data_IF_998115302392
#
_entry.id   IF_998115302392
#
_cell.length_a   1.000
_cell.length_b   1.000
_cell.length_c   1.000
_cell.angle_alpha   90.00
_cell.angle_beta   90.00
_cell.angle_gamma   90.00
#
_symmetry.space_group_name_H-M   'P 1'
#
loop_
_entity.id
_entity.type
_entity.pdbx_description
1 polymer ?
#
# COMPACT_ATOMS: atom_id res chain seq x y z
N UNK A 1 15.67 0.36 -53.27
CA UNK A 1 16.38 -0.81 -52.31
C UNK A 1 17.07 -0.15 -50.89
N UNK A 2 17.99 0.93 -51.63
CA UNK A 2 18.98 1.17 -49.86
C UNK A 2 18.33 2.03 -49.24
N UNK A 3 17.27 2.45 -49.14
CA UNK A 3 15.89 3.63 -48.06
C UNK A 3 15.42 2.39 -47.53
N UNK A 4 14.75 1.15 -47.96
CA UNK A 4 14.10 0.51 -46.79
C UNK A 4 14.61 0.03 -45.34
N UNK A 5 16.01 -0.49 -45.12
CA UNK A 5 16.87 -0.77 -44.18
C UNK A 5 16.91 0.29 -42.97
N UNK A 6 17.04 1.61 -44.00
CA UNK A 6 16.96 2.98 -43.45
C UNK A 6 16.17 3.12 -42.37
N UNK A 7 14.51 3.03 -43.37
CA UNK A 7 13.04 2.94 -42.78
C UNK A 7 12.89 2.38 -41.44
N UNK A 8 13.35 1.25 -41.89
CA UNK A 8 12.94 0.03 -41.11
C UNK A 8 13.85 0.17 -39.76
N UNK A 9 15.33 0.70 -39.76
CA UNK A 9 15.92 1.17 -38.57
C UNK A 9 15.13 2.28 -37.94
N UNK A 10 14.68 3.58 -38.66
CA UNK A 10 13.71 4.54 -38.15
C UNK A 10 12.82 4.13 -37.27
N UNK A 11 11.55 3.18 -37.81
CA UNK A 11 10.83 3.06 -37.05
C UNK A 11 10.92 2.03 -36.32
N UNK A 12 11.81 1.15 -35.78
CA UNK A 12 12.55 0.41 -34.84
C UNK A 12 12.84 1.42 -33.98
N UNK A 13 13.77 2.48 -34.22
CA UNK A 13 14.33 3.41 -32.93
C UNK A 13 13.34 4.06 -32.25
N UNK A 14 12.49 4.57 -32.67
CA UNK A 14 11.02 5.19 -33.07
C UNK A 14 10.23 4.37 -31.88
N UNK A 15 9.94 3.17 -32.24
CA UNK A 15 9.24 2.21 -31.38
C UNK A 15 10.00 1.89 -30.21
N UNK A 16 11.58 1.64 -30.16
CA UNK A 16 11.86 1.24 -28.91
C UNK A 16 11.69 2.33 -28.21
N UNK A 17 11.82 3.97 -28.28
CA UNK A 17 12.33 5.18 -27.64
C UNK A 17 10.28 5.41 -27.17
N UNK A 18 9.77 4.81 -27.89
CA UNK A 18 8.14 5.15 -26.90
C UNK A 18 8.05 3.62 -26.16
N UNK A 19 8.20 2.72 -26.52
CA UNK A 19 8.67 1.54 -25.39
C UNK A 19 9.04 2.17 -24.48
N UNK A 20 10.31 2.41 -24.47
CA UNK A 20 11.31 2.82 -23.22
C UNK A 20 10.49 4.27 -21.97
N UNK A 21 9.49 4.63 -22.72
CA UNK A 21 8.86 6.02 -22.19
C UNK A 21 8.02 5.45 -21.52
N UNK A 22 7.33 4.32 -21.70
CA UNK A 22 6.31 3.17 -20.80
C UNK A 22 6.37 2.60 -19.96
N UNK A 23 7.96 2.22 -19.40
CA UNK A 23 8.55 1.65 -18.11
C UNK A 23 8.35 2.84 -17.11
N UNK A 24 7.80 1.97 -16.30
CA UNK A 24 7.55 2.79 -14.80
C UNK A 24 9.34 3.36 -14.15
N UNK A 25 9.25 4.49 -13.47
CA UNK A 25 10.81 4.93 -13.46
C UNK A 25 11.68 4.11 -12.58
N UNK A 26 10.71 3.51 -11.39
CA UNK A 26 11.73 2.26 -11.06
C UNK A 26 12.41 0.88 -11.75
N UNK A 27 11.89 0.84 -12.68
CA UNK A 27 11.80 -0.52 -13.30
C UNK A 27 12.82 -0.22 -14.33
N UNK A 28 12.76 1.28 -14.80
CA UNK A 28 13.64 1.86 -16.14
C UNK A 28 14.96 1.72 -15.34
N UNK A 29 14.96 2.50 -14.02
CA UNK A 29 16.24 2.76 -13.76
C UNK A 29 16.76 1.10 -13.21
N UNK A 30 16.19 0.64 -12.87
CA UNK A 30 16.87 -0.67 -12.81
C UNK A 30 17.17 -1.56 -13.79
N UNK A 31 16.75 -1.30 -15.63
CA UNK A 31 16.96 -2.36 -16.53
C UNK A 31 18.23 -1.61 -16.85
N UNK A 32 18.40 -0.09 -16.85
CA UNK A 32 19.26 0.94 -17.18
C UNK A 32 20.65 0.29 -15.95
N UNK A 33 20.33 0.27 -14.57
CA UNK A 33 21.58 -0.32 -14.08
C UNK A 33 21.98 -1.72 -14.49
N UNK A 34 21.12 -2.66 -14.43
CA UNK A 34 21.66 -3.94 -14.65
C UNK A 34 22.57 -3.95 -16.15
N UNK A 35 21.51 -3.27 -17.40
CA UNK A 35 22.28 -3.03 -18.57
C UNK A 35 23.75 -2.80 -18.78
N UNK A 36 24.03 -1.71 -17.77
CA UNK A 36 25.52 -1.30 -17.88
C UNK A 36 27.10 -2.36 -16.78
N UNK A 37 26.38 -3.34 -16.70
CA UNK A 37 27.41 -4.58 -16.44
C UNK A 37 28.18 -4.71 -15.00
N UNK A 38 28.15 -3.00 -14.53
CA UNK A 38 28.78 -2.44 -13.48
C UNK A 38 29.78 -3.76 -12.32
N UNK A 39 30.60 -3.69 -11.93
CA UNK A 39 31.36 -3.79 -10.61
C UNK A 39 30.22 -4.26 -9.42
N UNK A 40 29.67 -4.98 -9.08
CA UNK A 40 29.03 -4.95 -7.32
C UNK A 40 30.06 -5.28 -6.18
N UNK A 41 30.16 -3.94 -5.28
CA UNK A 41 31.19 -4.01 -4.53
C UNK A 41 29.96 -3.56 -3.17
N UNK A 42 28.86 -3.90 -3.41
CA UNK A 42 27.76 -3.89 -2.33
C UNK A 42 26.92 -5.68 -2.53
N UNK A 43 26.13 -5.44 -1.01
CA UNK A 43 25.17 -6.63 -0.84
C UNK A 43 24.35 -7.17 -2.18
N UNK A 44 23.94 -7.98 -2.43
CA UNK A 44 24.01 -9.54 -2.48
C UNK A 44 25.43 -9.90 -2.34
N UNK A 45 26.47 -10.92 -1.52
CA UNK A 45 27.20 -11.50 -1.55
C UNK A 45 27.64 -11.42 -2.84
N UNK A 46 26.47 -12.29 -3.46
CA UNK A 46 26.60 -13.53 -5.02
C UNK A 46 26.93 -12.59 -5.82
N UNK A 47 27.00 -11.06 -6.32
CA UNK A 47 27.47 -9.90 -7.04
C UNK A 47 27.05 -10.39 -8.44
N UNK A 48 25.71 -10.18 -8.50
CA UNK A 48 24.93 -10.15 -9.85
C UNK A 48 24.84 -11.70 -10.36
N UNK A 49 24.88 -13.19 -9.21
CA UNK A 49 25.17 -14.26 -9.80
C UNK A 49 26.36 -14.69 -9.92
N UNK A 50 27.59 -14.22 -9.89
CA UNK A 50 28.84 -14.82 -10.65
C UNK A 50 29.06 -15.63 -9.41
N UNK A 51 28.56 -15.09 -8.00
CA UNK A 51 28.89 -16.95 -7.18
C UNK A 51 28.61 -17.91 -7.37
N UNK A 52 26.97 -17.92 -7.94
CA UNK A 52 26.82 -18.92 -8.10
C UNK A 52 27.06 -19.53 -9.59
N UNK A 53 27.58 -19.01 -10.33
CA UNK A 53 28.62 -19.71 -11.28
C UNK A 53 29.90 -20.79 -11.14
N UNK A 54 29.98 -20.87 -9.66
CA UNK A 54 31.28 -21.79 -8.97
C UNK A 54 31.43 -23.33 -8.78
N UNK A 55 30.14 -23.62 -8.91
CA UNK A 55 29.52 -24.67 -8.34
C UNK A 55 28.73 -25.22 -9.31
N UNK A 56 28.58 -26.63 -9.65
CA UNK A 56 27.55 -27.32 -10.17
C UNK A 56 26.05 -27.15 -9.55
N UNK A 57 25.92 -26.88 -8.35
CA UNK A 57 24.61 -26.56 -7.29
C UNK A 57 23.81 -25.12 -7.68
N UNK A 58 25.18 -24.36 -7.63
CA UNK A 58 25.08 -23.05 -8.05
C UNK A 58 24.49 -22.63 -9.35
N UNK A 59 25.25 -23.36 -10.18
CA UNK A 59 24.87 -23.43 -11.98
C UNK A 59 23.22 -23.73 -12.31
N UNK A 60 22.74 -24.82 -11.50
CA UNK A 60 21.70 -24.88 -11.59
C UNK A 60 20.48 -24.06 -11.15
N UNK A 61 20.80 -22.77 -10.08
CA UNK A 61 20.74 -21.88 -9.19
C UNK A 61 20.16 -20.78 -9.94
N UNK A 62 21.58 -20.74 -10.73
CA UNK A 62 21.81 -19.26 -11.89
C UNK A 62 21.01 -19.77 -13.06
N UNK A 63 20.72 -21.06 -13.43
CA UNK A 63 19.78 -20.99 -14.43
C UNK A 63 18.76 -21.03 -14.21
N UNK A 64 18.26 -21.45 -13.19
CA UNK A 64 16.53 -21.46 -12.99
C UNK A 64 16.08 -20.18 -12.80
N UNK A 65 17.15 -19.50 -12.44
CA UNK A 65 16.71 -17.85 -12.02
C UNK A 65 16.80 -17.32 -12.96
N UNK A 66 17.93 -17.43 -13.50
CA UNK A 66 18.42 -16.58 -14.95
C UNK A 66 19.20 -15.57 -14.60
N UNK A 67 20.21 -14.84 -15.08
CA UNK A 67 20.92 -13.64 -15.33
C UNK A 67 20.31 -12.47 -14.43
N UNK A 68 19.07 -12.12 -15.44
CA UNK A 68 18.83 -10.76 -15.26
C UNK A 68 18.25 -10.64 -13.48
N UNK A 69 17.43 -11.65 -13.38
CA UNK A 69 17.04 -11.62 -12.18
C UNK A 69 17.99 -11.78 -10.74
N UNK A 70 19.29 -12.17 -11.24
CA UNK A 70 20.23 -12.14 -10.25
C UNK A 70 20.84 -11.22 -10.16
N UNK A 71 20.95 -9.99 -11.31
CA UNK A 71 21.44 -9.02 -11.59
C UNK A 71 21.00 -7.58 -10.61
N UNK A 72 19.45 -8.03 -10.80
CA UNK A 72 18.30 -7.06 -10.17
C UNK A 72 17.93 -6.81 -8.70
N UNK A 73 18.99 -8.38 -8.13
CA UNK A 73 19.01 -8.71 -6.86
C UNK A 73 20.10 -7.75 -6.29
N UNK A 74 19.27 -6.46 -6.11
CA UNK A 74 20.26 -5.47 -5.27
C UNK A 74 20.10 -4.65 -4.07
N UNK A 75 21.63 -3.97 -3.37
CA UNK A 75 21.00 -3.08 -2.42
C UNK A 75 19.99 -1.95 -2.61
N UNK A 76 18.97 -1.45 -1.51
CA UNK A 76 18.74 -0.08 -1.90
C UNK A 76 19.41 0.62 -1.54
N UNK A 77 20.80 0.69 -1.33
CA UNK A 77 21.63 1.71 -1.15
C UNK A 77 22.50 2.19 -2.68
N UNK A 78 22.30 1.62 -3.77
CA UNK A 78 22.63 1.80 -4.80
C UNK A 78 22.29 3.08 -5.62
N UNK A 79 23.33 4.12 -5.17
CA UNK A 79 22.96 5.80 -5.55
C UNK A 79 22.01 5.98 -6.90
N UNK A 80 22.64 4.84 -8.07
CA UNK A 80 21.66 4.87 -9.27
C UNK A 80 20.06 4.44 -9.07
N UNK A 81 19.71 4.01 -8.15
CA UNK A 81 18.19 3.43 -8.20
C UNK A 81 17.37 4.35 -6.83
N UNK A 82 18.49 5.04 -6.21
CA UNK A 82 17.89 5.95 -5.39
C UNK A 82 17.71 5.59 -4.08
N UNK A 83 16.93 6.07 -2.98
CA UNK A 83 16.79 5.69 -1.73
C UNK A 83 15.51 5.58 -1.41
N UNK A 84 15.31 4.39 -0.76
CA UNK A 84 13.84 3.90 -0.30
C UNK A 84 13.66 4.29 1.25
N UNK A 85 14.45 4.91 1.74
CA UNK A 85 14.80 5.39 3.60
C UNK A 85 14.48 7.01 3.01
N UNK A 86 14.79 7.74 1.87
CA UNK A 86 14.79 8.80 2.03
C UNK A 86 13.80 9.73 0.69
N UNK A 87 12.86 8.49 0.27
CA UNK A 87 12.47 8.70 -0.85
C UNK A 87 12.86 9.58 -1.82
N UNK A 88 14.07 9.33 -2.54
CA UNK A 88 14.94 10.37 -3.65
C UNK A 88 15.07 9.44 -4.59
N UNK A 89 15.17 10.01 -5.87
CA UNK A 89 15.63 9.89 -7.09
C UNK A 89 14.57 9.00 -7.86
N UNK A 90 14.82 7.63 -8.47
CA UNK A 90 13.94 6.89 -9.00
C UNK A 90 12.64 6.23 -8.39
N UNK A 91 13.20 5.76 -6.84
CA UNK A 91 12.63 5.67 -5.72
C UNK A 91 11.03 6.65 -5.92
N UNK A 92 12.10 7.86 -5.25
CA UNK A 92 10.46 8.74 -5.54
C UNK A 92 9.86 9.15 -6.77
N UNK A 93 10.61 9.14 -7.82
CA UNK A 93 10.07 9.29 -9.38
C UNK A 93 8.55 7.93 -9.34
N UNK A 94 8.92 7.12 -8.67
CA UNK A 94 7.82 5.81 -9.16
C UNK A 94 7.12 5.99 -7.84
N UNK A 95 6.96 6.31 -6.68
CA UNK A 95 6.04 6.79 -5.49
C UNK A 95 5.04 7.83 -6.52
N UNK A 96 5.99 8.91 -6.79
CA UNK A 96 4.61 9.91 -7.37
C UNK A 96 3.90 9.40 -8.51
N UNK A 97 4.37 8.43 -9.14
CA UNK A 97 3.76 8.06 -10.32
C UNK A 97 2.89 6.88 -9.45
N UNK A 98 3.08 6.51 -8.97
CA UNK A 98 1.76 5.35 -8.13
C UNK A 98 0.96 6.65 -7.48
N UNK A 99 1.51 6.97 -6.91
CA UNK A 99 0.25 8.26 -6.05
C UNK A 99 -0.73 8.94 -6.92
N UNK A 100 -0.06 9.31 -7.90
CA UNK A 100 -0.80 9.85 -9.49
C UNK A 100 -2.00 9.03 -10.13
N UNK A 101 -1.55 7.82 -10.02
CA UNK A 101 -2.03 6.86 -10.44
C UNK A 101 -3.31 5.91 -9.82
N UNK A 102 -2.88 5.69 -8.46
CA UNK A 102 -4.21 5.64 -7.65
C UNK A 102 -4.92 6.68 -6.95
N UNK A 103 -4.68 8.11 -7.55
CA UNK A 103 -5.04 9.11 -6.67
C UNK A 103 -5.14 9.94 -5.66
N UNK A 104 -4.09 9.25 -5.18
CA UNK A 104 -3.56 9.79 -3.89
C UNK A 104 -2.84 11.27 -3.68
N UNK A 105 -2.40 11.67 -2.88
CA UNK A 105 -1.16 13.09 -2.99
C UNK A 105 -0.10 12.20 -2.55
N UNK A 106 0.08 11.22 -1.61
CA UNK A 106 1.69 10.42 -1.53
C UNK A 106 1.55 9.37 -1.88
N UNK A 107 2.28 8.37 -2.44
CA UNK A 107 2.67 6.53 -1.80
C UNK A 107 4.18 6.57 -1.18
N UNK A 108 4.22 5.42 -0.67
CA UNK A 108 5.05 4.79 -0.02
C UNK A 108 5.58 3.39 -0.26
N UNK A 109 6.33 2.67 -0.89
CA UNK A 109 6.65 1.32 -0.95
C UNK A 109 7.05 0.96 0.00
N UNK A 110 6.41 -0.22 0.62
CA UNK A 110 6.68 -1.15 1.59
C UNK A 110 7.31 -2.72 0.99
N UNK A 111 8.43 -3.08 1.58
CA UNK A 111 8.94 -3.89 0.80
C UNK A 111 8.48 -5.49 1.82
N UNK A 112 8.41 -5.44 2.81
CA UNK A 112 7.87 -6.94 3.90
C UNK A 112 6.36 -6.99 3.89
N UNK A 113 5.23 -6.97 2.44
CA UNK A 113 3.74 -6.84 2.51
C UNK A 113 2.94 -6.19 3.52
N UNK A 114 1.41 -6.00 2.98
CA UNK A 114 0.60 -5.26 3.77
C UNK A 114 0.75 -5.40 5.54
N UNK A 115 0.93 -6.52 5.82
CA UNK A 115 1.08 -6.61 7.55
C UNK A 115 2.32 -5.65 8.08
N UNK A 116 3.28 -5.29 7.16
CA UNK A 116 3.89 -4.24 7.79
C UNK A 116 3.42 -2.97 7.33
N UNK A 117 3.05 -2.46 6.32
CA UNK A 117 2.61 -1.28 5.81
C UNK A 117 1.08 -0.79 7.08
N UNK A 118 0.35 -1.80 7.21
CA UNK A 118 -0.71 -1.60 8.70
C UNK A 118 0.27 -0.91 10.09
N UNK A 119 1.09 -1.38 10.42
CA UNK A 119 2.45 -1.51 11.37
C UNK A 119 2.85 -0.14 11.35
N UNK A 120 3.34 0.01 9.95
CA UNK A 120 4.02 1.36 9.69
C UNK A 120 2.73 2.48 10.40
N UNK A 121 1.95 2.92 9.94
CA UNK A 121 0.99 3.62 9.87
C UNK A 121 0.77 3.41 11.24
N UNK A 122 0.06 2.67 11.83
CA UNK A 122 -0.17 2.71 13.22
C UNK A 122 0.82 3.14 14.26
N UNK A 123 2.37 2.52 13.40
CA UNK A 123 3.16 3.43 14.77
C UNK A 123 3.50 4.51 14.37
N UNK A 124 3.43 5.29 13.53
CA UNK A 124 3.27 6.67 13.13
C UNK A 124 2.06 7.48 13.95
N UNK A 125 0.50 7.05 14.12
CA UNK A 125 -0.28 7.88 14.49
C UNK A 125 -0.83 7.42 15.79
N UNK A 126 -0.80 5.89 16.25
CA UNK A 126 -0.92 5.50 18.09
C UNK A 126 0.23 5.35 18.88
N UNK A 127 -0.21 5.60 19.89
CA UNK A 127 0.04 5.38 21.27
C UNK A 127 -0.23 4.74 22.21
N UNK A 128 0.15 4.42 23.15
CA UNK A 128 -0.32 3.97 24.01
C UNK A 128 -1.96 4.00 25.10
N UNK A 129 -2.84 4.06 25.15
CA UNK A 129 -4.28 4.38 25.80
C UNK A 129 -5.01 5.02 24.59
N UNK A 130 -4.32 5.30 23.35
CA UNK A 130 -5.26 5.65 22.11
C UNK A 130 -6.28 4.69 21.90
N UNK A 131 -7.63 5.88 21.58
CA UNK A 131 -8.80 5.06 21.51
C UNK A 131 -8.61 4.75 19.78
N UNK A 132 -9.33 3.78 19.30
CA UNK A 132 -8.94 2.90 17.97
C UNK A 132 -10.35 2.32 17.83
N UNK A 133 -11.05 2.71 16.78
CA UNK A 133 -12.28 2.10 16.07
C UNK A 133 -11.78 0.82 15.28
N UNK A 134 -12.05 -0.41 15.32
CA UNK A 134 -11.65 -1.39 14.23
C UNK A 134 -13.11 -2.22 13.94
N UNK A 135 -12.41 -2.76 12.57
CA UNK A 135 -13.07 -3.79 12.42
C UNK A 135 -12.90 -4.98 12.39
N UNK A 136 -13.78 -5.87 13.44
CA UNK A 136 -13.42 -7.05 14.07
C UNK A 136 -13.45 -7.93 12.97
N UNK A 137 -13.60 -7.48 11.76
CA UNK A 137 -12.94 -8.51 10.88
C UNK A 137 -11.88 -8.32 10.33
N UNK A 138 -11.05 -7.63 10.63
CA UNK A 138 -9.31 -6.94 9.95
C UNK A 138 -8.67 -8.25 10.39
N UNK A 139 -7.69 -8.05 9.69
CA UNK A 139 -6.23 -9.16 9.77
C UNK A 139 -5.62 -8.99 10.42
N UNK A 140 -4.74 -10.33 10.84
CA UNK A 140 -4.22 -10.25 11.94
C UNK A 140 -3.02 -8.73 12.46
N UNK A 141 -2.85 -8.38 11.39
CA UNK A 141 -1.58 -7.30 11.82
C UNK A 141 -1.77 -6.58 12.08
N UNK A 142 -3.10 -5.75 12.23
CA UNK A 142 -3.75 -4.90 13.00
C UNK A 142 -4.10 -5.24 14.49
N UNK A 143 -4.39 -6.77 14.80
CA UNK A 143 -4.52 -6.95 15.83
C UNK A 143 -3.09 -6.93 16.94
N UNK A 144 -1.99 -7.43 16.05
CA UNK A 144 -0.38 -6.90 16.29
C UNK A 144 0.03 -5.68 16.91
N UNK A 145 -0.61 -4.93 16.00
CA UNK A 145 -0.51 -3.40 15.52
C UNK A 145 -0.97 -2.65 17.10
N UNK A 146 -2.38 -3.07 17.80
CA UNK A 146 -2.73 -3.12 18.58
C UNK A 146 -2.33 -2.76 20.06
N UNK A 147 -1.58 -4.50 19.84
CA UNK A 147 -1.03 -4.93 20.77
C UNK A 147 0.63 -4.30 21.21
N UNK A 148 1.04 -3.65 20.36
CA UNK A 148 2.37 -3.18 19.79
C UNK A 148 2.67 -2.31 20.57
N UNK A 149 0.85 -1.15 20.23
CA UNK A 149 1.25 0.21 20.65
C UNK A 149 0.37 0.19 21.37
N UNK A 150 -0.37 -0.53 22.46
CA UNK A 150 -1.16 -0.30 23.64
C UNK A 150 -2.56 0.25 23.13
N UNK A 151 -2.53 0.38 22.43
CA UNK A 151 -4.07 0.91 22.15
C UNK A 151 -5.51 0.60 22.74
N UNK A 152 -6.44 1.09 23.08
CA UNK A 152 -7.50 0.62 23.65
C UNK A 152 -8.51 0.44 22.41
N UNK A 153 -8.79 -0.34 21.76
CA UNK A 153 -9.56 -1.27 20.70
C UNK A 153 -11.11 -1.36 20.74
N UNK A 154 -12.06 -0.18 19.90
CA UNK A 154 -13.78 -0.85 20.17
C UNK A 154 -13.96 -1.15 18.77
N UNK A 155 -14.66 -2.35 19.06
CA UNK A 155 -14.73 -3.07 18.32
C UNK A 155 -15.97 -2.75 17.41
N UNK A 156 -16.34 -2.36 15.64
CA UNK A 156 -17.39 -2.70 15.05
C UNK A 156 -17.08 -3.65 14.61
N UNK A 157 -18.27 -5.03 15.35
CA UNK A 157 -18.63 -5.95 14.73
C UNK A 157 -20.14 -5.88 13.52
N UNK A 158 -19.65 -6.70 12.10
CA UNK A 158 -20.31 -7.16 11.68
C UNK A 158 -21.10 -7.86 11.30
N UNK A 159 -22.44 -7.85 10.82
CA UNK A 159 -23.33 -9.29 10.47
C UNK A 159 -22.75 -10.07 10.61
N UNK A 160 -23.57 -11.29 11.11
CA UNK A 160 -23.35 -12.82 10.27
C UNK A 160 -25.02 -13.46 9.62
N UNK A 161 -24.71 -14.29 8.75
CA UNK A 161 -25.88 -15.01 8.37
C UNK A 161 -25.49 -16.33 9.17
N UNK A 162 -26.64 -16.90 8.68
CA UNK A 162 -26.71 -18.64 9.52
C UNK A 162 -25.95 -19.76 9.00
N UNK A 163 -25.08 -19.50 7.88
CA UNK A 163 -23.58 -20.07 8.24
C UNK A 163 -22.68 -19.80 8.74
N UNK A 164 -22.63 -18.58 9.43
CA UNK A 164 -21.51 -17.42 9.78
C UNK A 164 -21.12 -16.97 9.31
N UNK A 165 -20.71 -16.60 8.17
CA UNK A 165 -20.12 -15.97 7.14
C UNK A 165 -20.51 -14.29 7.59
N UNK A 166 -19.58 -13.63 7.86
CA UNK A 166 -19.23 -12.54 8.33
C UNK A 166 -20.00 -11.48 7.04
N UNK A 167 -20.91 -10.68 7.57
CA UNK A 167 -21.28 -9.51 6.71
C UNK A 167 -21.00 -8.41 6.99
N UNK A 168 -21.30 -7.04 6.21
CA UNK A 168 -20.89 -5.98 6.52
C UNK A 168 -21.54 -5.35 8.02
N UNK A 169 -20.91 -4.16 8.64
CA UNK A 169 -20.85 -3.52 9.73
C UNK A 169 -22.34 -2.13 9.16
N UNK A 170 -23.17 -2.82 9.65
CA UNK A 170 -24.63 -1.55 9.97
C UNK A 170 -24.10 -0.33 9.88
N UNK A 171 -24.46 0.55 8.95
CA UNK A 171 -23.92 1.61 8.34
C UNK A 171 -24.35 2.79 9.71
N UNK A 172 -25.68 2.30 10.78
CA UNK A 172 -25.67 3.20 11.88
C UNK A 172 -24.40 3.00 13.21
N UNK A 173 -23.76 1.71 12.97
CA UNK A 173 -22.24 1.93 13.61
C UNK A 173 -21.93 3.15 13.34
N UNK A 174 -21.33 3.75 12.17
CA UNK A 174 -20.58 4.74 12.06
C UNK A 174 -21.33 5.98 12.80
N UNK A 175 -22.94 6.23 13.12
CA UNK A 175 -23.30 7.29 13.46
C UNK A 175 -22.79 7.64 14.87
N UNK A 176 -22.63 9.21 15.16
CA UNK A 176 -22.40 10.16 15.96
C UNK A 176 -22.80 9.07 17.10
N UNK A 177 -24.19 9.29 17.26
CA UNK A 177 -24.25 8.63 18.87
C UNK A 177 -24.18 6.95 18.71
N UNK A 178 -24.25 6.15 17.96
CA UNK A 178 -23.76 4.59 18.35
C UNK A 178 -22.60 4.92 18.90
N UNK A 179 -21.46 5.58 17.80
CA UNK A 179 -20.31 5.66 18.85
C UNK A 179 -20.01 6.57 19.92
N UNK A 180 -20.61 6.95 20.37
CA UNK A 180 -20.81 8.16 21.98
C UNK A 180 -20.91 7.19 22.46
N UNK A 181 -22.05 6.19 22.30
CA UNK A 181 -22.51 5.29 23.41
C UNK A 181 -21.03 3.71 22.96
N UNK A 182 -20.38 3.63 22.61
CA UNK A 182 -19.23 2.49 22.37
C UNK A 182 -18.51 2.89 23.42
N UNK A 183 -18.03 4.43 22.87
CA UNK A 183 -16.98 5.03 23.47
C UNK A 183 -17.43 5.54 25.09
N UNK A 184 -18.16 5.29 25.39
CA UNK A 184 -19.37 6.04 26.67
C UNK A 184 -18.46 4.66 27.90
N UNK A 185 -18.28 3.87 27.82
CA UNK A 185 -17.40 2.49 28.60
C UNK A 185 -17.06 1.95 27.71
N UNK A 186 -15.68 1.83 27.63
CA UNK A 186 -14.88 0.55 27.25
C UNK A 186 -14.38 0.24 28.49
N UNK A 187 -14.32 -1.14 28.42
CA UNK A 187 -13.90 -1.99 29.32
C UNK A 187 -12.59 -1.84 30.25
N UNK A 188 -11.57 -0.98 29.06
CA UNK A 188 -10.37 -0.72 29.32
C UNK A 188 -10.06 0.19 29.73
N UNK A 189 -10.76 1.26 29.78
CA UNK A 189 -10.32 2.70 30.28
C UNK A 189 -10.61 2.70 31.72
N UNK A 190 -11.18 1.50 32.26
CA UNK A 190 -11.48 1.83 33.81
C UNK A 190 -12.06 2.76 34.72
N UNK A 191 -12.86 3.56 34.16
CA UNK A 191 -13.01 5.09 34.85
C UNK A 191 -12.79 6.25 33.82
N UNK A 192 -11.54 5.97 33.17
CA UNK A 192 -11.22 7.36 32.59
C UNK A 192 -11.87 8.15 32.05
N UNK A 193 -11.33 9.65 31.79
CA UNK A 193 -12.28 9.82 30.52
C UNK A 193 -11.69 9.36 29.06
N UNK A 194 -12.70 9.25 28.42
CA UNK A 194 -12.39 9.02 27.23
C UNK A 194 -11.47 9.78 25.78
N UNK A 195 -10.38 9.87 25.42
CA UNK A 195 -9.64 10.60 24.69
C UNK A 195 -10.74 10.21 23.33
N UNK A 196 -10.19 11.54 22.51
CA UNK A 196 -11.39 11.50 21.15
C UNK A 196 -10.41 10.08 20.43
N UNK A 197 -11.37 9.84 19.20
CA UNK A 197 -10.34 8.33 18.66
C UNK A 197 -9.62 8.91 17.50
N UNK A 198 -8.02 8.24 17.66
CA UNK A 198 -6.91 8.41 17.44
C UNK A 198 -6.72 7.79 15.67
N UNK A 199 -7.48 6.08 15.82
CA UNK A 199 -7.37 5.87 14.25
C UNK A 199 -8.90 5.34 14.23
N UNK A 200 -9.39 5.18 13.27
CA UNK A 200 -9.88 4.11 12.72
C UNK A 200 -9.71 3.29 11.54
N UNK A 201 -9.82 2.16 11.45
CA UNK A 201 -9.60 1.18 10.58
C UNK A 201 -10.26 -0.08 10.15
N UNK A 202 -10.32 -0.38 9.10
CA UNK A 202 -11.79 -0.88 8.17
C UNK A 202 -11.20 -1.45 6.74
N UNK A 203 -11.45 -3.17 6.85
CA UNK A 203 -10.97 -4.25 5.66
C UNK A 203 -12.08 -3.84 4.48
N UNK A 204 -11.53 -3.22 3.54
CA UNK A 204 -12.33 -3.00 2.09
C UNK A 204 -10.88 -3.11 1.03
N UNK A 205 -11.58 -4.41 0.33
CA UNK A 205 -12.91 -5.38 0.72
C UNK A 205 -12.22 -6.62 1.32
N UNK A 206 -13.28 -7.41 2.26
CA UNK A 206 -13.09 -8.29 2.15
C UNK A 206 -12.56 -9.74 1.39
N UNK A 207 -12.15 -11.04 2.12
CA UNK A 207 -12.64 -12.06 0.88
C UNK A 207 -13.48 -12.40 0.51
N UNK A 208 -15.03 -12.15 1.10
CA UNK A 208 -16.18 -12.53 0.34
C UNK A 208 -16.52 -11.41 -0.52
N UNK A 209 -15.81 -10.42 -0.56
CA UNK A 209 -15.99 -9.13 -1.83
C UNK A 209 -16.80 -8.24 -1.22
N UNK A 210 -17.20 -8.43 0.05
CA UNK A 210 -18.06 -7.27 0.72
C UNK A 210 -16.47 -5.48 0.91
N UNK A 211 -17.32 -4.78 -0.42
CA UNK A 211 -17.09 -3.10 -0.47
C UNK A 211 -18.01 -2.25 0.55
N UNK A 212 -17.07 -1.32 1.08
CA UNK A 212 -18.11 -0.06 1.91
C UNK A 212 -18.01 0.91 0.40
N UNK A 213 -19.16 2.01 0.81
CA UNK A 213 -18.79 3.10 0.22
C UNK A 213 -18.05 4.03 0.94
N UNK A 214 -17.20 4.30 0.57
CA UNK A 214 -15.91 4.86 1.14
C UNK A 214 -15.82 6.04 1.37
N UNK A 215 -16.98 6.87 0.94
CA UNK A 215 -17.05 8.61 0.30
C UNK A 215 -18.24 8.66 2.05
N UNK A 216 -19.23 7.54 1.86
CA UNK A 216 -20.08 7.68 3.27
C UNK A 216 -19.06 7.44 4.65
N UNK A 217 -18.55 6.24 4.60
CA UNK A 217 -17.52 6.24 5.57
C UNK A 217 -17.20 7.55 6.16
N UNK A 218 -16.31 8.37 5.09
CA UNK A 218 -15.01 9.43 5.65
C UNK A 218 -16.19 10.48 5.95
N UNK A 219 -17.13 10.66 5.39
CA UNK A 219 -18.33 11.52 6.25
C UNK A 219 -19.16 11.44 7.24
N UNK A 220 -19.33 10.19 7.43
CA UNK A 220 -19.68 9.90 8.90
C UNK A 220 -19.14 10.13 10.36
N UNK A 221 -17.35 9.82 9.71
CA UNK A 221 -16.16 9.65 10.24
C UNK A 221 -15.34 10.92 10.33
N UNK A 222 -16.16 12.14 9.93
CA UNK A 222 -15.79 13.33 9.68
C UNK A 222 -15.38 14.00 11.58
N UNK A 223 -14.69 14.67 11.70
CA UNK A 223 -14.58 15.41 13.05
C UNK A 223 -14.75 14.51 13.79
N UNK A 224 -14.66 12.82 13.86
CA UNK A 224 -15.06 12.29 14.79
C UNK A 224 -13.74 11.20 15.10
N UNK A 225 -12.72 11.30 14.18
CA UNK A 225 -11.24 10.16 13.96
C UNK A 225 -10.50 11.23 13.38
N UNK A 226 -9.16 10.93 13.81
CA UNK A 226 -7.71 12.22 13.00
C UNK A 226 -7.91 11.30 12.16
N UNK A 227 -7.31 9.83 11.65
CA UNK A 227 -6.80 9.18 10.89
C UNK A 227 -7.84 7.75 10.78
N UNK A 228 -7.78 7.80 9.13
CA UNK A 228 -9.22 7.03 8.72
C UNK A 228 -7.89 5.74 7.99
N UNK A 229 -7.82 4.57 8.03
CA UNK A 229 -7.43 3.52 7.68
C UNK A 229 -8.11 2.40 7.24
N UNK A 230 -8.18 2.24 5.52
CA UNK A 230 -8.23 1.32 4.43
C UNK A 230 -7.46 -0.55 4.14
N UNK A 231 -7.49 -1.07 5.11
CA UNK A 231 -7.16 -2.32 4.81
C UNK A 231 -7.46 -3.11 3.53
N UNK A 232 -6.85 -2.72 2.57
CA UNK A 232 -7.23 -2.63 1.25
C UNK A 232 -6.17 -3.94 0.28
N UNK A 233 -5.88 -4.81 1.25
CA UNK A 233 -4.61 -5.49 0.80
C UNK A 233 -4.91 -6.59 -0.79
N UNK A 234 -6.43 -6.85 -0.62
CA UNK A 234 -7.14 -7.87 -1.79
C UNK A 234 -8.17 -6.66 -2.35
N UNK A 235 -7.71 -5.34 -2.39
CA UNK A 235 -8.46 -4.42 -3.48
C UNK A 235 -7.95 -3.60 -4.75
N UNK A 236 -6.51 -3.43 -4.41
CA UNK A 236 -5.49 -2.72 -5.61
C UNK A 236 -5.98 -2.61 -7.25
N UNK A 237 -6.96 -3.52 -7.58
CA UNK A 237 -7.93 -3.14 -8.85
C UNK A 237 -8.96 -1.99 -8.99
N UNK A 238 -9.44 -2.14 -8.28
CA UNK A 238 -10.58 -1.04 -7.58
C UNK A 238 -10.32 0.29 -8.11
N UNK A 239 -9.01 1.23 -8.34
CA UNK A 239 -8.80 2.02 -8.37
C UNK A 239 -9.15 2.28 -10.36
N UNK A 240 -9.14 0.95 -11.13
CA UNK A 240 -8.57 1.04 -12.49
C UNK A 240 -10.25 0.57 -13.51
N UNK A 241 -11.64 0.61 -12.58
CA UNK A 241 -12.62 0.10 -12.94
C UNK A 241 -13.53 1.34 -12.35
N UNK A 242 -14.76 1.67 -13.05
CA UNK A 242 -15.57 2.54 -13.07
C UNK A 242 -16.98 2.28 -11.64
N UNK A 243 -16.77 0.73 -12.19
CA UNK A 243 -17.91 0.40 -10.84
C UNK A 243 -17.43 0.09 -9.55
N UNK A 244 -16.39 0.55 -9.33
CA UNK A 244 -16.04 0.67 -7.77
C UNK A 244 -15.72 2.12 -7.45
N UNK A 245 -16.20 3.23 -8.55
CA UNK A 245 -16.00 4.17 -7.92
C UNK A 245 -17.05 4.30 -7.03
N UNK A 246 -16.12 5.45 -5.84
CA UNK A 246 -16.44 6.02 -4.40
C UNK A 246 -16.54 4.36 -3.17
N UNK A 247 -16.11 3.30 -4.26
CA UNK A 247 -15.75 2.29 -3.05
C UNK A 247 -13.74 1.81 -2.57
N UNK A 248 -13.27 2.82 -3.25
CA UNK A 248 -12.00 2.40 -2.72
C UNK A 248 -11.66 3.99 -1.73
N UNK A 249 -10.34 3.49 -0.81
CA UNK A 249 -10.05 4.79 -0.22
C UNK A 249 -9.37 5.67 -0.72
N UNK A 250 -8.48 5.75 -1.61
CA UNK A 250 -8.22 7.20 -2.63
C UNK A 250 -9.45 7.22 -4.08
N UNK A 251 -10.71 7.19 -3.58
CA UNK A 251 -11.55 7.31 -4.54
C UNK A 251 -12.01 9.33 -4.31
N UNK A 252 -11.75 9.44 -5.56
CA UNK A 252 -12.06 10.82 -5.91
C UNK A 252 -13.96 11.68 -6.01
N UNK A 253 -14.16 10.69 -5.61
CA UNK A 253 -16.17 10.97 -5.78
C UNK A 253 -16.23 12.48 -4.98
N UNK A 254 -15.61 12.91 -4.11
CA UNK A 254 -16.18 14.44 -3.72
C UNK A 254 -14.79 15.02 -3.68
N UNK A 255 -15.38 16.42 -3.14
CA UNK A 255 -14.09 17.41 -2.90
C UNK A 255 -13.89 17.15 -1.56
N UNK A 256 -13.14 17.30 -1.19
CA UNK A 256 -12.33 17.32 0.77
C UNK A 256 -13.39 18.55 0.95
N UNK A 257 -13.80 18.23 2.00
CA UNK A 257 -14.04 19.40 3.29
C UNK A 257 -12.78 19.29 4.54
N UNK A 258 -13.58 20.45 5.11
CA UNK A 258 -12.59 20.55 6.23
C UNK A 258 -13.21 19.79 7.23
N UNK A 259 -12.38 19.30 8.27
CA UNK A 259 -12.74 18.17 9.43
C UNK A 259 -12.62 16.81 9.22
N UNK A 260 -12.39 16.37 7.49
CA UNK A 260 -11.90 15.18 6.98
C UNK A 260 -10.46 14.53 7.59
N UNK A 261 -10.82 13.44 8.10
CA UNK A 261 -9.42 12.37 8.27
C UNK A 261 -8.37 12.56 7.72
N UNK A 262 -7.20 12.44 8.08
CA UNK A 262 -6.02 11.74 7.22
C UNK A 262 -6.48 10.36 7.12
N UNK A 263 -6.47 10.51 5.19
CA UNK A 263 -6.75 9.05 4.88
C UNK A 263 -5.15 8.08 4.51
N UNK A 264 -5.34 6.77 5.19
CA UNK A 264 -4.71 6.25 4.62
C UNK A 264 -5.16 4.66 3.60
N UNK A 265 -4.42 3.92 2.73
CA UNK A 265 -5.15 2.43 2.56
C UNK A 265 -3.92 1.91 1.80
N UNK A 266 -4.14 0.80 2.85
CA UNK A 266 -2.73 -0.12 2.35
C UNK A 266 -2.97 -0.93 1.34
N UNK A 267 -2.64 -1.38 0.36
CA UNK A 267 -2.63 -2.50 -0.48
C UNK A 267 -1.34 -3.66 -0.81
N UNK A 268 -2.11 -4.71 -1.00
CA UNK A 268 -0.79 -5.89 -1.81
C UNK A 268 -0.85 -6.05 -2.96
N UNK A 269 0.03 -4.97 -3.91
CA UNK A 269 -0.21 -5.41 -5.57
C UNK A 269 -0.03 -7.18 -5.74
N UNK A 270 0.97 -7.54 -5.32
CA UNK A 270 1.33 -9.03 -5.62
C UNK A 270 0.30 -10.18 -5.06
N UNK A 271 -1.09 -9.82 -4.43
CA UNK A 271 -2.13 -10.66 -4.08
C UNK A 271 -3.10 -10.31 -5.42
N UNK A 272 -3.59 -9.34 -5.89
CA UNK A 272 -4.37 -8.92 -7.00
C UNK A 272 -4.04 -8.08 -8.38
N UNK A 273 -2.86 -7.80 -8.30
CA UNK A 273 -2.83 -7.25 -9.73
C UNK A 273 -1.15 -7.60 -9.98
N UNK A 274 -0.21 -7.70 -11.03
CA UNK A 274 0.96 -7.86 -11.46
C UNK A 274 2.09 -7.73 -11.10
N UNK A 275 2.27 -8.55 -9.71
CA UNK A 275 3.61 -7.21 -8.92
C UNK A 275 4.08 -9.00 -8.02
N UNK A 276 5.70 -9.05 -7.80
CA UNK A 276 6.50 -9.15 -7.31
C UNK A 276 5.79 -9.61 -5.85
N UNK A 277 5.84 -10.97 -4.82
CA UNK A 277 6.17 -11.25 -3.40
C UNK A 277 6.86 -10.17 -2.39
N UNK A 278 6.78 -9.69 -2.08
CA UNK A 278 5.92 -9.00 -0.94
C UNK A 278 5.62 -7.50 -1.69
N UNK A 279 5.47 -7.57 -2.41
CA UNK A 279 5.09 -6.06 -2.87
C UNK A 279 3.57 -5.57 -2.02
N UNK A 280 4.26 -3.96 -1.50
CA UNK A 280 2.94 -3.59 -0.77
C UNK A 280 2.65 -2.19 -0.82
N UNK A 281 1.65 -1.26 -0.77
CA UNK A 281 1.77 0.45 -0.78
C UNK A 281 0.90 0.60 0.28
N UNK A 282 1.39 2.13 0.67
CA UNK A 282 0.94 2.90 1.72
C UNK A 282 0.46 4.33 0.65
N UNK A 283 -0.73 4.59 0.78
CA UNK A 283 -1.48 5.32 -0.21
C UNK A 283 -1.78 6.16 1.00
N UNK A 284 -1.42 7.54 0.59
CA UNK A 284 -2.31 8.60 2.01
C UNK A 284 -2.86 9.42 0.88
N UNK A 285 -3.96 10.13 1.42
CA UNK A 285 -4.48 11.23 1.29
C UNK A 285 -4.03 12.78 2.28
N UNK A 286 -3.76 13.44 2.69
CA UNK A 286 -3.79 15.08 3.49
C UNK A 286 -5.04 14.90 3.82
N UNK A 287 -5.22 15.20 5.18
CA UNK A 287 -6.98 16.66 5.98
C UNK A 287 -6.50 17.59 4.92
N UNK A 288 -7.95 18.19 4.52
CA UNK A 288 -8.34 19.50 4.37
C UNK A 288 -7.64 20.37 4.53
N UNK A 289 -6.99 20.39 6.34
CA UNK A 289 -6.48 21.61 6.94
C UNK A 289 -5.09 21.26 6.93
N UNK A 290 -4.19 20.26 6.39
CA UNK A 290 -2.44 20.31 6.11
C UNK A 290 -2.25 20.90 4.73
N UNK A 291 -3.22 21.65 4.20
CA UNK A 291 -2.68 22.57 2.56
C UNK A 291 -2.35 23.87 3.19
#
# INVERSE_FOLDING_TARGET
EDTLPFIAGQIARTARSYLAQLLPPFFKALLDYTGRASYSWHSPGHGGGVAFRKSPVGRAFHDFFGENTLRSDLSVSVPGLGSLLDHTGPVAEAEHNTARVFGADHSFYVVNGTSTANKVIWHAYVTRDDLVLVDRNCHKSILHAIIMTGAIPIYLTGSRNDYGIIGPIAHERFSGAQLAEQIANPPLLEGRDAPGIRLAVLTNSTYDGLCYNTDMIVEQLQDRVEVLHFDEAWFGYAAFHPFYHGRHGMSRSRPRGSGHPLLFATQSPHKVLAALSQASIILARDSADQQ
#
